data_IF_119540133058
#
_entry.id   IF_119540133058
#
_cell.length_a   1.000
_cell.length_b   1.000
_cell.length_c   1.000
_cell.angle_alpha   90.00
_cell.angle_beta   90.00
_cell.angle_gamma   90.00
#
_symmetry.space_group_name_H-M   'P 1'
#
loop_
_entity.id
_entity.type
_entity.pdbx_description
1 polymer ?
#
# COMPACT_ATOMS: atom_id res chain seq x y z
N UNK A 1 7.70 -16.79 1.02
CA UNK A 1 8.01 -15.23 1.06
C UNK A 1 8.97 -15.28 0.15
N UNK A 2 8.51 -14.01 -0.97
CA UNK A 2 9.71 -13.66 -2.39
C UNK A 2 10.52 -12.85 -1.41
N UNK A 3 11.80 -12.59 -2.12
CA UNK A 3 12.94 -11.70 -1.97
C UNK A 3 12.45 -10.39 -2.12
N UNK A 4 11.25 -9.82 -3.08
CA UNK A 4 10.57 -8.75 -3.38
C UNK A 4 9.82 -7.96 -2.11
N UNK A 5 9.17 -9.21 -1.37
CA UNK A 5 8.16 -9.14 -0.09
C UNK A 5 9.48 -8.49 1.14
N UNK A 6 10.24 -9.42 1.14
CA UNK A 6 11.42 -8.81 2.17
C UNK A 6 11.54 -7.57 2.21
N UNK A 7 12.29 -7.24 0.56
CA UNK A 7 12.89 -6.12 0.17
C UNK A 7 11.49 -4.63 0.78
N UNK A 8 10.38 -4.94 0.52
CA UNK A 8 9.22 -4.02 0.91
C UNK A 8 9.27 -3.74 2.24
N UNK A 9 9.32 -5.01 3.02
CA UNK A 9 9.32 -4.69 4.34
C UNK A 9 10.32 -4.32 5.33
N UNK A 10 11.55 -4.38 4.71
CA UNK A 10 12.78 -3.27 5.01
C UNK A 10 12.55 -2.00 5.09
N UNK A 11 12.25 -1.50 3.43
CA UNK A 11 11.54 0.11 3.75
C UNK A 11 10.86 0.13 4.33
N UNK A 12 9.64 -0.45 4.41
CA UNK A 12 8.81 -0.30 5.54
C UNK A 12 9.17 -0.04 6.96
N UNK A 13 9.39 -0.52 7.08
CA UNK A 13 10.68 -0.53 9.01
C UNK A 13 11.48 0.49 8.79
N UNK A 14 12.72 0.77 7.67
CA UNK A 14 13.53 1.54 7.82
C UNK A 14 12.30 2.86 7.53
N UNK A 15 11.28 3.75 6.63
CA UNK A 15 11.09 4.23 6.69
C UNK A 15 10.09 4.61 8.15
N UNK A 16 9.61 3.92 8.84
CA UNK A 16 8.80 4.34 10.30
C UNK A 16 9.70 4.55 11.57
N UNK A 17 11.12 4.19 11.39
CA UNK A 17 12.07 4.36 12.18
C UNK A 17 12.84 5.53 12.20
N UNK A 18 12.59 6.57 11.21
CA UNK A 18 12.77 7.75 11.15
C UNK A 18 11.82 8.79 11.86
N UNK A 19 10.83 8.48 12.39
CA UNK A 19 10.03 9.12 13.39
C UNK A 19 10.23 8.76 14.52
N UNK A 20 9.75 9.54 15.78
CA UNK A 20 9.42 9.42 17.28
C UNK A 20 8.51 8.37 17.27
N UNK A 21 8.15 7.53 18.30
CA UNK A 21 7.32 6.75 18.88
C UNK A 21 5.80 7.04 18.57
N UNK A 22 5.50 8.41 19.23
CA UNK A 22 4.10 9.24 18.82
C UNK A 22 3.75 9.12 17.24
N UNK A 23 4.35 9.86 17.13
CA UNK A 23 4.64 9.84 15.33
C UNK A 23 4.57 8.28 14.51
N UNK A 24 5.08 7.78 14.89
CA UNK A 24 5.46 6.49 14.40
C UNK A 24 4.06 5.51 14.29
N UNK A 25 3.39 5.72 15.35
CA UNK A 25 1.71 4.80 15.92
C UNK A 25 0.94 5.70 14.92
N UNK A 26 1.11 7.13 15.04
CA UNK A 26 0.03 7.71 14.59
C UNK A 26 0.14 7.58 12.59
N UNK A 27 1.30 7.52 12.42
CA UNK A 27 1.40 7.71 10.58
C UNK A 27 1.20 6.09 10.34
N UNK A 28 1.38 4.87 11.13
CA UNK A 28 0.89 3.91 10.73
C UNK A 28 -0.54 3.94 11.07
N UNK A 29 -1.48 4.08 11.91
CA UNK A 29 -2.76 4.27 12.05
C UNK A 29 -3.04 4.69 10.79
N UNK A 30 -3.07 5.73 10.39
CA UNK A 30 -3.42 6.84 9.15
C UNK A 30 -2.99 6.18 7.97
N UNK A 31 -2.10 5.19 7.70
CA UNK A 31 -1.26 4.51 6.56
C UNK A 31 -2.56 3.39 6.01
N UNK A 32 -2.37 2.54 7.11
CA UNK A 32 -3.59 1.47 7.56
C UNK A 32 -4.60 1.77 7.17
N UNK A 33 -5.61 2.75 7.16
CA UNK A 33 -6.64 3.35 7.30
C UNK A 33 -7.08 3.91 5.88
N UNK A 34 -5.93 4.39 5.52
CA UNK A 34 -6.07 5.14 4.01
C UNK A 34 -5.86 3.95 2.99
N UNK A 35 -5.12 2.74 3.33
CA UNK A 35 -5.46 1.30 2.30
C UNK A 35 -6.60 0.55 2.51
N UNK A 36 -7.17 0.67 4.20
CA UNK A 36 -8.60 0.03 3.95
C UNK A 36 -9.43 0.63 3.03
N UNK A 37 -9.66 1.91 3.34
CA UNK A 37 -10.76 3.12 2.60
C UNK A 37 -9.98 2.67 1.21
N UNK A 38 -9.00 2.70 0.78
CA UNK A 38 -8.90 2.80 -0.52
C UNK A 38 -9.29 1.00 -1.39
N UNK A 39 -8.72 0.22 -0.61
CA UNK A 39 -9.46 -1.32 -0.96
C UNK A 39 -10.64 -1.33 -1.00
N UNK A 40 -11.55 -0.45 0.01
CA UNK A 40 -12.88 -0.95 0.14
C UNK A 40 -13.71 0.39 -1.41
N UNK A 41 -13.22 1.32 -1.33
CA UNK A 41 -13.53 2.05 -2.62
C UNK A 41 -13.51 1.03 -4.07
N UNK A 42 -11.85 0.53 -3.79
CA UNK A 42 -11.96 0.23 -5.04
C UNK A 42 -12.50 -1.26 -5.66
N UNK A 43 -13.14 -1.75 -4.38
CA UNK A 43 -13.89 -3.00 -4.23
C UNK A 43 -15.27 -3.27 -4.85
N UNK A 44 -15.93 -1.67 -4.19
CA UNK A 44 -16.83 -1.52 -4.73
C UNK A 44 -17.50 -0.96 -6.70
N UNK A 45 -16.01 -0.69 -7.40
CA UNK A 45 -16.06 0.23 -8.86
C UNK A 45 -16.65 -1.49 -9.17
N UNK A 46 -17.70 -1.67 -10.38
CA UNK A 46 -17.23 -2.00 -11.60
C UNK A 46 -16.18 -2.64 -12.16
N UNK A 47 -15.83 -3.46 -12.90
CA UNK A 47 -14.54 -3.64 -13.46
C UNK A 47 -14.65 -2.77 -14.70
N UNK A 48 -15.62 -2.23 -15.10
CA UNK A 48 -15.70 -1.68 -16.56
C UNK A 48 -15.47 -0.24 -16.21
N UNK A 49 -15.40 0.41 -15.25
CA UNK A 49 -15.46 1.59 -14.32
C UNK A 49 -13.78 1.99 -14.70
N UNK A 50 -13.81 1.98 -16.10
CA UNK A 50 -11.98 2.00 -15.91
C UNK A 50 -11.22 3.69 -15.35
N UNK A 51 -11.98 4.71 -15.60
CA UNK A 51 -11.54 5.77 -14.92
C UNK A 51 -11.43 5.84 -13.68
N UNK A 52 -12.20 5.50 -12.69
CA UNK A 52 -12.38 5.42 -11.35
C UNK A 52 -11.52 4.64 -10.92
N UNK A 53 -11.18 3.47 -11.55
CA UNK A 53 -9.82 2.61 -11.72
C UNK A 53 -8.70 3.17 -11.78
N UNK A 54 -8.56 3.84 -13.02
CA UNK A 54 -7.41 4.72 -12.83
C UNK A 54 -7.05 5.41 -12.13
N UNK A 55 -7.97 6.44 -11.23
CA UNK A 55 -8.17 7.22 -9.99
C UNK A 55 -7.68 6.29 -9.34
N UNK A 56 -8.07 5.44 -8.80
CA UNK A 56 -7.63 4.84 -7.94
C UNK A 56 -6.37 4.31 -7.99
N UNK A 57 -5.70 3.89 -9.19
CA UNK A 57 -4.21 2.94 -9.10
C UNK A 57 -3.23 4.34 -9.04
N UNK A 58 -3.69 5.43 -9.04
CA UNK A 58 -3.01 7.03 -8.89
C UNK A 58 -2.79 7.47 -7.92
N UNK A 59 -3.88 6.99 -6.50
CA UNK A 59 -3.69 6.88 -5.14
C UNK A 59 -2.70 6.28 -5.09
N UNK A 60 -2.96 4.78 -5.04
CA UNK A 60 -2.21 3.70 -4.57
C UNK A 60 -1.19 4.02 -5.05
N UNK A 61 -0.41 4.30 -6.06
CA UNK A 61 0.85 4.79 -6.72
C UNK A 61 1.45 5.99 -5.72
N UNK A 62 0.39 6.59 -5.37
CA UNK A 62 0.98 8.19 -4.44
C UNK A 62 1.68 7.58 -3.39
N UNK A 63 0.87 6.74 -2.52
CA UNK A 63 1.23 5.51 -1.29
C UNK A 63 2.39 5.53 -1.36
N UNK A 64 2.87 4.13 -2.34
CA UNK A 64 3.64 3.40 -2.91
C UNK A 64 5.09 4.41 -3.05
N UNK A 65 5.18 5.34 -3.10
CA UNK A 65 5.82 6.53 -3.50
C UNK A 65 6.36 7.35 -2.04
N UNK A 66 5.33 7.61 -1.46
CA UNK A 66 5.48 7.94 -0.45
C UNK A 66 6.30 7.28 0.69
N UNK A 67 5.90 5.73 0.92
CA UNK A 67 6.68 4.89 1.33
C UNK A 67 8.17 4.38 0.54
N UNK A 68 8.46 5.07 -0.37
CA UNK A 68 9.42 5.05 -1.54
C UNK A 68 9.84 3.65 -1.81
N UNK A 69 8.40 3.22 -2.48
CA UNK A 69 8.13 1.51 -3.07
C UNK A 69 8.21 1.70 -4.10
N UNK A 70 9.02 1.59 -5.41
CA UNK A 70 9.39 1.90 -6.40
C UNK A 70 9.54 0.76 -7.26
N UNK A 71 9.26 0.39 -8.20
CA UNK A 71 9.44 -0.59 -9.42
C UNK A 71 9.02 -2.21 -8.65
N UNK A 72 8.74 -2.22 -7.81
CA UNK A 72 8.46 -3.29 -7.16
C UNK A 72 7.41 -4.28 -7.53
N UNK A 73 6.92 -5.50 -7.02
CA UNK A 73 5.93 -6.28 -8.02
C UNK A 73 4.51 -6.02 -7.24
N UNK A 74 4.39 -4.68 -6.33
CA UNK A 74 3.44 -4.27 -5.99
C UNK A 74 3.08 -3.31 -6.27
N UNK A 75 4.09 -2.73 -7.53
CA UNK A 75 3.66 -1.93 -8.44
C UNK A 75 3.41 -1.77 -9.73
N UNK A 76 1.90 -1.61 -10.14
CA UNK A 76 1.68 -1.75 -12.02
C UNK A 76 1.18 -0.53 -12.26
N UNK A 77 1.63 -0.52 -13.45
CA UNK A 77 1.02 0.23 -14.46
C UNK A 77 -0.67 0.00 -15.14
N UNK A 78 -1.07 -1.00 -15.02
CA UNK A 78 -2.11 -1.68 -15.61
C UNK A 78 -3.59 -1.23 -14.99
N UNK A 79 -4.42 -0.68 -15.85
CA UNK A 79 -5.49 -0.50 -15.46
C UNK A 79 -6.76 -1.38 -15.10
N UNK A 80 -6.29 -2.31 -13.94
CA UNK A 80 -6.95 -3.67 -13.65
C UNK A 80 -7.39 -3.76 -12.20
N UNK A 81 -8.98 -3.64 -11.91
CA UNK A 81 -9.28 -3.92 -10.76
C UNK A 81 -8.77 -4.94 -9.98
N UNK A 82 -8.84 -6.43 -10.15
CA UNK A 82 -8.44 -7.17 -9.42
C UNK A 82 -6.79 -7.31 -8.93
N UNK A 83 -5.89 -6.67 -9.98
CA UNK A 83 -4.65 -6.82 -9.88
C UNK A 83 -4.44 -5.75 -8.89
N UNK A 84 -5.03 -4.29 -9.25
CA UNK A 84 -4.85 -3.47 -7.85
C UNK A 84 -5.27 -3.29 -6.62
N UNK A 85 -6.62 -4.59 -6.25
CA UNK A 85 -6.77 -5.10 -4.98
C UNK A 85 -5.85 -6.11 -4.33
N UNK A 86 -5.62 -6.92 -5.21
CA UNK A 86 -4.20 -7.61 -5.09
C UNK A 86 -2.85 -7.11 -4.12
N UNK A 87 -2.60 -5.70 -5.50
CA UNK A 87 -1.47 -4.88 -4.94
C UNK A 87 -1.74 -4.04 -3.28
N UNK A 88 -3.08 -3.74 -3.10
CA UNK A 88 -3.31 -3.22 -2.15
C UNK A 88 -3.24 -4.09 -0.83
N UNK A 89 -3.94 -5.43 -0.75
CA UNK A 89 -4.11 -6.37 -0.09
C UNK A 89 -2.76 -6.91 0.34
N UNK A 90 -1.87 -6.87 -0.35
CA UNK A 90 -0.76 -7.42 -0.50
C UNK A 90 0.58 -6.10 0.21
N UNK A 91 0.07 -5.24 -0.13
CA UNK A 91 0.43 -4.13 1.03
C UNK A 91 0.18 -3.63 2.61
N UNK A 92 -1.18 -4.10 2.61
CA UNK A 92 -1.88 -4.01 3.82
C UNK A 92 -1.10 -5.08 4.88
N UNK A 93 -1.19 -6.56 4.12
CA UNK A 93 -0.78 -7.78 4.83
C UNK A 93 1.28 -7.56 5.51
N UNK A 94 2.02 -6.62 3.96
CA UNK A 94 3.03 -6.14 4.51
C UNK A 94 3.35 -5.33 5.57
N UNK A 95 2.40 -4.20 5.96
CA UNK A 95 2.29 -3.44 6.99
C UNK A 95 1.99 -3.74 8.30
N UNK A 96 1.08 -5.10 8.22
CA UNK A 96 0.21 -5.70 9.27
C UNK A 96 1.42 -6.60 9.96
N UNK A 97 2.46 -7.24 9.05
CA UNK A 97 3.44 -7.82 9.38
C UNK A 97 4.74 -7.10 10.05
N UNK A 98 5.12 -5.93 10.29
CA UNK A 98 6.01 -5.13 10.76
C UNK A 98 4.87 -4.34 11.94
N UNK A 99 3.60 -4.79 12.19
CA UNK A 99 2.73 -3.75 13.48
C UNK A 99 3.36 -3.79 14.58
N UNK A 100 4.09 -4.90 15.30
CA UNK A 100 4.90 -5.37 16.40
C UNK A 100 6.01 -4.25 16.24
N UNK A 101 6.24 -3.62 15.22
CA UNK A 101 7.65 -2.79 15.59
C UNK A 101 7.60 -1.94 15.65
N UNK A 102 6.49 -0.74 15.77
CA UNK A 102 6.02 -0.24 15.48
C UNK A 102 5.53 0.19 17.34
#
# INVERSE_FOLDING_TARGET
>A
MSAASQGIKTKLRTFFAHFNDDSRSHLYGVLALELDNLAFETSLLSSTNTVNISAQLHKYKGICRYLKIHNEALYSDETNKIELLGNITSLQGLLKDIESEI
#
